data_IF_929244099770
#
_entry.id   IF_929244099770
#
_cell.length_a   1.000
_cell.length_b   1.000
_cell.length_c   1.000
_cell.angle_alpha   90.00
_cell.angle_beta   90.00
_cell.angle_gamma   90.00
#
_symmetry.space_group_name_H-M   'P 1'
#
loop_
_entity.id
_entity.type
_entity.pdbx_description
1 polymer ?
#
# COMPACT_ATOMS: atom_id res chain seq x y z
N UNK A 1 -27.49 7.24 10.05
CA UNK A 1 -25.62 7.34 10.07
C UNK A 1 -25.20 6.04 10.35
N UNK A 2 -25.62 5.15 11.11
CA UNK A 2 -25.15 4.28 11.46
C UNK A 2 -25.61 2.77 10.15
N UNK A 3 -26.78 2.85 9.86
CA UNK A 3 -26.98 2.21 8.47
C UNK A 3 -25.06 2.73 7.23
N UNK A 4 -25.43 3.83 7.01
CA UNK A 4 -23.89 4.21 6.01
C UNK A 4 -22.80 3.88 6.61
N UNK A 5 -22.48 3.62 8.00
CA UNK A 5 -21.52 3.63 8.13
C UNK A 5 -21.02 1.50 8.23
N UNK A 6 -22.05 1.19 9.19
CA UNK A 6 -22.03 -0.16 8.44
C UNK A 6 -22.68 -1.25 7.47
N UNK A 7 -22.86 -0.25 6.53
CA UNK A 7 -23.40 -0.97 5.02
C UNK A 7 -24.33 -1.65 4.87
N UNK A 8 -25.55 -1.44 5.63
CA UNK A 8 -26.45 -2.39 5.50
C UNK A 8 -27.26 -1.79 4.34
N UNK A 9 -27.42 -2.16 2.85
CA UNK A 9 -27.83 -1.84 1.74
C UNK A 9 -29.64 -1.57 2.07
N UNK A 10 -29.93 -2.64 2.74
CA UNK A 10 -31.93 -2.74 3.00
C UNK A 10 -31.76 -1.73 4.21
N UNK A 11 -31.25 -1.56 4.90
CA UNK A 11 -31.42 -0.13 5.79
C UNK A 11 -31.21 0.96 5.33
N UNK A 12 -30.19 0.85 4.28
CA UNK A 12 -30.30 2.56 3.69
C UNK A 12 -31.25 2.40 2.60
N UNK A 13 -31.89 1.50 2.37
CA UNK A 13 -32.76 1.69 1.11
C UNK A 13 -34.11 2.33 1.73
N UNK A 14 -34.41 1.24 2.76
CA UNK A 14 -35.75 1.64 4.06
C UNK A 14 -35.65 3.39 4.29
N UNK A 15 -34.68 3.53 4.96
CA UNK A 15 -34.24 4.96 5.31
C UNK A 15 -34.81 6.02 4.24
N UNK A 16 -33.93 5.82 3.17
CA UNK A 16 -33.73 6.82 1.69
C UNK A 16 -35.30 6.61 1.32
N UNK A 17 -36.23 5.85 1.72
CA UNK A 17 -37.38 5.95 1.01
C UNK A 17 -38.36 6.90 1.57
N UNK A 18 -38.08 6.83 3.09
CA UNK A 18 -38.54 7.44 4.41
C UNK A 18 -38.01 8.78 4.07
N UNK A 19 -37.07 9.34 3.69
CA UNK A 19 -36.79 10.66 3.64
C UNK A 19 -37.31 11.60 2.55
N UNK A 20 -37.62 12.76 3.27
CA UNK A 20 -37.98 13.70 1.87
C UNK A 20 -37.35 14.06 0.84
N UNK A 21 -37.47 15.10 0.53
CA UNK A 21 -37.03 16.01 -0.86
C UNK A 21 -35.92 17.32 0.13
N UNK A 22 -36.54 17.59 1.22
CA UNK A 22 -35.07 18.78 1.78
C UNK A 22 -34.17 17.71 2.39
N UNK A 23 -35.18 17.02 2.99
CA UNK A 23 -33.76 15.67 3.98
C UNK A 23 -33.08 14.98 3.34
N UNK A 24 -33.32 14.87 1.97
CA UNK A 24 -32.69 14.29 1.01
C UNK A 24 -31.31 15.22 0.38
N UNK A 25 -32.25 16.49 -0.23
CA UNK A 25 -30.88 17.41 -0.11
C UNK A 25 -30.03 17.89 0.69
N UNK A 26 -30.70 17.86 2.18
CA UNK A 26 -29.48 17.84 3.18
C UNK A 26 -28.21 17.09 3.30
N UNK A 27 -28.31 15.98 3.06
CA UNK A 27 -27.46 14.93 3.24
C UNK A 27 -26.75 14.33 2.05
N UNK A 28 -26.92 15.08 1.14
CA UNK A 28 -26.57 15.57 -0.55
C UNK A 28 -25.15 16.96 -0.44
N UNK A 29 -25.98 18.11 0.36
CA UNK A 29 -25.27 18.95 0.27
C UNK A 29 -23.73 19.00 1.63
N UNK A 30 -24.08 18.21 2.64
CA UNK A 30 -23.15 18.30 3.88
C UNK A 30 -22.13 17.20 3.55
N UNK A 31 -21.95 16.79 2.46
CA UNK A 31 -20.75 15.48 2.49
C UNK A 31 -19.95 14.82 3.29
N UNK A 32 -20.33 14.61 4.55
CA UNK A 32 -19.85 14.16 5.96
C UNK A 32 -19.15 13.08 6.15
N UNK A 33 -19.59 12.47 5.32
CA UNK A 33 -18.67 10.60 5.60
C UNK A 33 -19.06 10.28 4.08
N UNK A 34 -17.80 9.77 3.73
CA UNK A 34 -17.68 9.46 2.33
C UNK A 34 -18.09 8.04 2.19
N UNK A 35 -18.67 7.06 3.03
CA UNK A 35 -19.33 5.69 2.68
C UNK A 35 -20.93 6.36 2.51
N UNK A 36 -21.89 7.37 3.47
CA UNK A 36 -22.76 7.71 3.27
C UNK A 36 -23.12 8.40 1.57
N UNK A 37 -22.02 9.47 1.34
CA UNK A 37 -21.59 10.03 0.08
C UNK A 37 -21.82 8.85 -1.11
N UNK A 38 -21.33 7.49 -0.87
CA UNK A 38 -21.70 6.69 -1.66
C UNK A 38 -22.57 6.38 -2.16
N UNK A 39 -23.55 5.90 -1.10
CA UNK A 39 -24.97 5.32 -1.30
C UNK A 39 -25.94 6.59 -1.73
N UNK A 40 -25.80 7.69 -0.79
CA UNK A 40 -26.50 8.97 -1.74
C UNK A 40 -26.62 8.97 -3.19
N UNK A 41 -25.09 9.05 -3.71
CA UNK A 41 -24.50 9.15 -5.33
C UNK A 41 -25.43 7.75 -6.10
N UNK A 42 -25.61 6.97 -5.55
CA UNK A 42 -26.04 5.26 -6.34
C UNK A 42 -27.51 5.86 -6.41
N UNK A 43 -28.27 5.62 -4.99
CA UNK A 43 -29.60 6.06 -4.62
C UNK A 43 -30.06 7.29 -5.40
N UNK A 44 -29.45 8.22 -5.59
CA UNK A 44 -30.03 9.65 -6.35
C UNK A 44 -29.58 9.11 -8.02
N UNK A 45 -28.64 8.14 -8.62
CA UNK A 45 -28.82 7.81 -10.28
C UNK A 45 -29.87 6.76 -10.10
N UNK A 46 -30.60 6.11 -9.37
CA UNK A 46 -31.95 5.52 -9.40
C UNK A 46 -31.34 3.78 -9.22
N UNK A 47 -30.05 3.77 -8.90
CA UNK A 47 -29.90 2.81 -8.42
C UNK A 47 -29.09 1.30 -9.66
N UNK A 48 -29.38 2.10 -11.04
CA UNK A 48 -29.32 1.17 -12.02
C UNK A 48 -27.57 1.16 -12.08
N UNK A 49 -26.35 1.98 -11.89
CA UNK A 49 -25.35 1.78 -11.64
C UNK A 49 -24.76 0.41 -11.21
N UNK A 50 -23.67 -0.30 -11.70
CA UNK A 50 -22.88 -0.93 -10.67
C UNK A 50 -22.06 -0.75 -9.86
N UNK A 51 -23.29 -1.36 -8.19
CA UNK A 51 -22.69 -1.09 -7.04
C UNK A 51 -20.94 -1.47 -7.14
N UNK A 52 -20.47 -2.42 -7.58
CA UNK A 52 -19.11 -3.03 -7.58
C UNK A 52 -17.63 -1.52 -7.96
N UNK A 53 -18.67 -1.30 -9.21
CA UNK A 53 -17.75 -0.12 -9.39
C UNK A 53 -17.54 0.99 -8.14
N UNK A 54 -18.61 1.95 -7.35
CA UNK A 54 -18.77 2.42 -6.15
C UNK A 54 -18.14 1.86 -5.75
N UNK A 55 -18.17 0.75 -4.66
CA UNK A 55 -17.33 0.03 -3.52
C UNK A 55 -15.82 -0.06 -3.83
N UNK A 56 -15.44 -0.35 -4.59
CA UNK A 56 -13.84 -0.16 -5.53
C UNK A 56 -13.64 1.83 -4.88
N UNK A 57 -14.27 2.55 -5.44
CA UNK A 57 -13.96 3.91 -4.33
C UNK A 57 -14.26 4.34 -3.33
N UNK A 58 -14.78 3.24 -2.36
CA UNK A 58 -14.56 3.39 -1.52
C UNK A 58 -13.53 2.55 -0.48
N UNK A 59 -13.44 1.66 -1.02
CA UNK A 59 -11.87 1.09 -0.16
C UNK A 59 -10.44 1.15 -0.30
N UNK A 60 -10.54 2.67 -0.28
CA UNK A 60 -9.75 4.05 -0.29
C UNK A 60 -8.79 4.08 1.26
N UNK A 61 -10.37 3.37 2.63
CA UNK A 61 -9.92 3.83 3.70
C UNK A 61 -10.02 2.44 4.17
N UNK A 62 -9.15 2.12 5.51
CA UNK A 62 -9.39 0.71 6.15
C UNK A 62 -10.58 0.50 6.01
N UNK A 63 -11.84 0.90 6.51
CA UNK A 63 -13.08 0.68 6.94
C UNK A 63 -14.06 0.40 5.96
N UNK A 64 -13.73 0.59 4.90
CA UNK A 64 -14.41 0.55 3.55
C UNK A 64 -13.92 -0.33 2.82
N UNK A 65 -12.51 -0.50 2.42
CA UNK A 65 -11.80 -1.56 2.32
C UNK A 65 -12.54 -2.91 2.99
N UNK A 66 -12.17 -3.04 4.47
CA UNK A 66 -12.73 -4.31 5.21
C UNK A 66 -14.24 -4.79 4.74
N UNK A 67 -14.99 -3.36 4.38
CA UNK A 67 -16.72 -4.15 4.34
C UNK A 67 -16.87 -4.30 3.36
N UNK A 68 -16.32 -3.56 1.91
CA UNK A 68 -16.90 -3.54 0.70
C UNK A 68 -16.13 -4.97 0.13
N UNK A 69 -14.32 -4.97 -0.06
CA UNK A 69 -13.64 -6.05 -0.37
C UNK A 69 -14.24 -7.50 -0.81
N UNK A 70 -14.92 -7.56 0.50
CA UNK A 70 -15.23 -9.34 0.62
C UNK A 70 -16.44 -9.44 -0.17
N UNK A 71 -17.44 -8.15 -0.58
CA UNK A 71 -18.35 -8.37 -1.32
C UNK A 71 -18.14 -8.66 -2.98
N UNK A 72 -17.31 -7.73 -2.88
CA UNK A 72 -17.06 -7.77 -4.56
C UNK A 72 -16.95 -9.33 -5.08
N UNK A 73 -17.11 -9.25 -6.55
CA UNK A 73 -16.59 -10.14 -7.41
C UNK A 73 -15.04 -10.73 -7.21
N UNK A 74 -14.56 -11.95 -7.65
CA UNK A 74 -13.42 -12.59 -7.42
C UNK A 74 -12.81 -11.66 -8.71
N UNK A 75 -12.68 -10.97 -9.78
CA UNK A 75 -12.09 -9.92 -10.63
C UNK A 75 -11.86 -9.14 -9.92
N UNK A 76 -12.98 -8.28 -9.23
CA UNK A 76 -12.87 -7.12 -8.98
C UNK A 76 -11.68 -6.51 -7.46
N UNK A 77 -11.89 -8.12 -6.92
CA UNK A 77 -11.41 -7.62 -5.89
C UNK A 77 -9.72 -8.07 -6.16
N UNK A 78 -9.31 -8.44 -7.26
CA UNK A 78 -7.96 -8.43 -7.46
C UNK A 78 -7.48 -6.84 -8.31
N UNK A 79 -8.11 -6.81 -8.97
CA UNK A 79 -8.33 -5.11 -9.81
C UNK A 79 -8.71 -3.59 -7.96
N UNK A 80 -9.08 -4.26 -7.27
CA UNK A 80 -8.83 -3.29 -6.49
C UNK A 80 -7.78 -3.04 -5.38
N UNK A 81 -7.18 -4.82 -5.38
CA UNK A 81 -5.86 -4.82 -4.79
C UNK A 81 -4.61 -3.64 -5.80
N UNK A 82 -4.40 -4.38 -6.64
CA UNK A 82 -3.76 -3.93 -7.45
C UNK A 82 -3.47 -2.40 -7.75
N UNK A 83 -5.14 -1.90 -7.77
CA UNK A 83 -4.67 -0.22 -7.41
C UNK A 83 -4.54 0.57 -6.39
N UNK A 84 -4.81 -0.34 -5.06
CA UNK A 84 -4.61 0.14 -3.63
C UNK A 84 -2.67 -0.06 -3.83
N UNK A 85 -2.52 -1.09 -4.29
CA UNK A 85 -0.91 -1.66 -4.55
C UNK A 85 -0.18 0.11 -4.98
N UNK A 86 -0.62 0.28 -6.26
CA UNK A 86 -0.12 1.25 -7.28
C UNK A 86 0.08 2.50 -6.51
N UNK A 87 -1.23 2.74 -5.55
CA UNK A 87 -1.60 4.23 -4.76
C UNK A 87 -1.04 4.35 -3.78
N UNK A 88 0.26 3.54 -3.12
CA UNK A 88 0.67 3.20 -1.92
C UNK A 88 -0.36 3.42 -1.27
N UNK A 89 -1.98 2.85 -0.81
CA UNK A 89 -2.61 3.57 0.16
C UNK A 89 -3.17 2.18 1.09
N UNK A 90 -2.40 1.05 1.19
CA UNK A 90 -2.57 -0.14 2.29
C UNK A 90 -1.06 -0.02 2.61
N UNK A 91 -1.77 -0.35 4.40
CA UNK A 91 -0.55 -1.04 5.12
C UNK A 91 -0.52 -2.13 4.86
N UNK A 92 0.48 -3.56 6.24
CA UNK A 92 0.89 -4.37 6.18
C UNK A 92 -0.56 -5.34 6.71
N UNK A 93 -1.30 -4.89 7.51
CA UNK A 93 -2.73 -5.40 7.61
C UNK A 93 -3.71 -5.58 6.91
N UNK A 94 -3.48 -4.15 6.37
CA UNK A 94 -4.17 -4.83 5.25
C UNK A 94 -4.52 -4.94 3.99
N UNK A 95 -2.69 -5.40 3.38
CA UNK A 95 -2.15 -6.19 2.93
C UNK A 95 -2.56 -7.42 3.34
N UNK A 96 -2.30 -7.87 4.39
CA UNK A 96 -2.50 -9.44 4.61
C UNK A 96 -4.47 -10.18 5.04
N UNK A 97 -5.16 -8.59 5.30
CA UNK A 97 -6.35 -9.13 4.92
C UNK A 97 -7.10 -9.37 3.78
N UNK A 98 -6.10 -8.19 2.56
CA UNK A 98 -6.91 -8.31 1.36
C UNK A 98 -6.43 -9.71 0.31
N UNK A 99 -4.89 -9.97 1.12
CA UNK A 99 -4.05 -12.00 0.74
C UNK A 99 -5.30 -12.69 1.04
N UNK A 100 -5.76 -12.48 2.40
CA UNK A 100 -6.57 -13.53 3.08
C UNK A 100 -7.85 -13.71 2.42
N UNK A 101 -8.38 -12.97 1.26
CA UNK A 101 -9.68 -13.26 0.99
C UNK A 101 -9.52 -13.45 -0.86
N UNK A 102 -8.34 -13.13 -1.46
CA UNK A 102 -8.10 -13.69 -2.55
C UNK A 102 -7.20 -14.99 -2.49
N UNK A 103 -8.13 -15.57 -3.46
CA UNK A 103 -7.56 -16.96 -3.98
C UNK A 103 -6.32 -17.34 -4.45
N UNK A 104 -5.47 -18.33 -4.53
CA UNK A 104 -3.83 -18.65 -4.43
C UNK A 104 -3.61 -18.29 -5.81
N UNK A 105 -4.73 -18.20 -6.42
CA UNK A 105 -4.33 -18.03 -8.12
C UNK A 105 -4.02 -16.21 -8.09
N UNK A 106 -4.95 -15.65 -7.41
CA UNK A 106 -5.32 -13.88 -7.93
C UNK A 106 -3.72 -13.68 -6.78
N UNK A 107 -3.15 -14.58 -5.17
CA UNK A 107 -2.36 -14.07 -5.12
C UNK A 107 -1.10 -13.74 -5.89
N UNK A 108 -0.88 -14.80 -6.94
CA UNK A 108 -0.03 -15.32 -7.40
C UNK A 108 0.56 -14.35 -8.48
N UNK A 109 -1.10 -13.77 -8.78
CA UNK A 109 -0.83 -13.00 -9.66
C UNK A 109 -0.57 -11.45 -8.91
N UNK A 110 -1.09 -11.25 -7.76
CA UNK A 110 -0.15 -9.94 -7.03
C UNK A 110 0.79 -9.61 -7.15
N UNK A 111 1.54 -10.96 -6.60
CA UNK A 111 2.81 -10.82 -6.30
C UNK A 111 3.91 -11.19 -7.84
N UNK A 112 3.22 -11.36 -8.82
CA UNK A 112 4.12 -11.26 -10.23
C UNK A 112 3.64 -9.39 -11.22
N UNK A 113 2.66 -9.18 -10.75
CA UNK A 113 2.34 -7.87 -11.22
C UNK A 113 2.54 -6.62 -10.12
N UNK A 114 2.64 -6.68 -9.27
CA UNK A 114 2.78 -5.64 -8.30
C UNK A 114 4.39 -6.38 -7.44
N UNK A 115 5.30 -6.74 -7.39
CA UNK A 115 6.22 -7.03 -7.02
C UNK A 115 6.74 -6.39 -5.64
N UNK A 116 7.16 -5.06 -6.64
CA UNK A 116 7.96 -3.73 -6.29
C UNK A 116 6.97 -3.44 -4.75
N UNK A 117 5.65 -2.86 -5.03
CA UNK A 117 4.73 -2.59 -4.37
C UNK A 117 4.39 -3.43 -2.75
N UNK A 118 4.26 -4.69 -3.54
CA UNK A 118 4.37 -5.64 -2.04
C UNK A 118 5.59 -5.59 -1.68
N UNK A 119 6.69 -5.30 -1.98
CA UNK A 119 7.57 -5.24 -0.92
C UNK A 119 7.50 -4.09 -0.20
N UNK A 120 7.18 -3.27 -0.64
CA UNK A 120 6.94 -1.63 0.02
C UNK A 120 6.12 -2.19 1.19
N UNK A 121 5.31 -2.11 1.33
CA UNK A 121 4.30 -2.69 2.30
C UNK A 121 5.48 -3.03 3.66
N UNK A 122 6.15 -4.18 3.66
CA UNK A 122 7.27 -4.68 4.08
C UNK A 122 7.90 -3.92 4.71
N UNK A 123 8.39 -2.48 3.95
CA UNK A 123 9.18 -1.48 4.71
C UNK A 123 9.07 -0.69 6.32
N UNK A 124 7.90 -0.78 6.10
CA UNK A 124 7.20 -0.03 7.67
C UNK A 124 7.27 -1.30 8.94
N UNK A 125 7.90 -0.50 10.27
CA UNK A 125 7.18 -1.64 11.19
C UNK A 125 5.70 -2.02 11.25
N UNK A 126 5.74 -2.94 11.76
CA UNK A 126 6.27 -4.35 11.97
C UNK A 126 6.82 -5.25 10.75
N UNK A 127 6.44 -5.48 9.70
CA UNK A 127 6.44 -5.84 8.28
C UNK A 127 8.09 -5.98 8.56
N UNK A 128 8.94 -5.35 8.50
CA UNK A 128 10.50 -5.59 8.01
C UNK A 128 10.70 -6.56 8.66
N UNK A 129 10.40 -7.39 9.57
CA UNK A 129 10.86 -8.25 10.06
C UNK A 129 11.05 -9.82 9.29
N UNK A 130 9.70 -9.75 8.30
CA UNK A 130 9.11 -10.59 7.25
C UNK A 130 10.04 -10.12 5.85
N UNK A 131 10.59 -8.73 5.35
CA UNK A 131 10.87 -8.26 4.80
C UNK A 131 12.23 -9.20 3.99
N UNK A 132 13.34 -9.59 4.21
CA UNK A 132 14.08 -10.51 3.57
C UNK A 132 13.15 -11.93 2.85
N UNK A 133 12.57 -12.43 3.84
CA UNK A 133 11.65 -13.55 3.19
C UNK A 133 10.87 -13.17 1.88
N UNK A 134 10.17 -12.15 1.74
CA UNK A 134 9.55 -11.47 0.70
C UNK A 134 10.32 -11.50 -0.46
N UNK A 135 11.28 -10.69 0.03
CA UNK A 135 12.33 -10.48 -0.93
C UNK A 135 12.66 -11.48 -1.97
N UNK A 136 13.13 -12.46 -1.22
CA UNK A 136 13.67 -13.96 -1.17
C UNK A 136 12.30 -14.57 -2.35
N UNK A 137 11.38 -14.43 -1.66
CA UNK A 137 10.07 -15.00 -2.40
C UNK A 137 9.69 -13.91 -3.61
N UNK A 138 10.29 -13.28 -3.99
CA UNK A 138 9.62 -11.99 -5.15
C UNK A 138 10.45 -11.87 -5.82
N UNK A 139 11.88 -12.50 -5.76
CA UNK A 139 13.27 -11.98 -6.56
C UNK A 139 13.17 -12.76 -7.85
N UNK A 140 12.28 -13.60 -7.94
CA UNK A 140 12.04 -13.69 -9.99
C UNK A 140 11.17 -13.34 -10.51
N UNK A 141 10.05 -11.99 -10.00
CA UNK A 141 9.79 -11.66 -10.12
C UNK A 141 10.04 -10.18 -10.39
N UNK A 142 11.28 -9.26 -9.64
CA UNK A 142 11.75 -8.54 -9.74
C UNK A 142 12.66 -8.27 -10.90
N UNK A 143 12.60 -6.63 -11.64
CA UNK A 143 13.23 -6.57 -12.60
C UNK A 143 14.95 -5.70 -11.89
N UNK A 144 15.80 -5.94 -12.31
CA UNK A 144 17.01 -4.87 -12.11
C UNK A 144 16.50 -3.46 -11.93
N UNK A 145 15.59 -2.83 -12.55
CA UNK A 145 14.45 -1.84 -12.23
C UNK A 145 13.58 -1.58 -11.12
N UNK A 146 13.18 -2.29 -10.71
CA UNK A 146 12.74 -2.69 -9.03
C UNK A 146 13.59 -2.58 -8.22
N UNK A 147 14.37 -3.71 -8.43
CA UNK A 147 16.26 -3.47 -7.23
C UNK A 147 16.13 -2.36 -6.87
N UNK A 148 16.74 -1.36 -7.89
CA UNK A 148 17.37 0.00 -7.92
C UNK A 148 16.11 1.26 -7.18
N UNK A 149 14.65 0.98 -7.57
CA UNK A 149 13.88 1.57 -7.24
C UNK A 149 13.57 1.33 -5.63
N UNK A 150 13.48 -0.14 -5.40
CA UNK A 150 13.49 -0.03 -3.75
C UNK A 150 15.04 0.02 -3.41
N UNK A 151 15.85 0.24 -3.25
CA UNK A 151 16.56 0.84 -2.65
C UNK A 151 16.87 2.42 -2.46
N UNK A 152 16.20 2.87 -3.77
CA UNK A 152 15.86 4.50 -3.75
C UNK A 152 14.66 4.68 -2.76
N UNK A 153 14.01 4.05 -2.42
CA UNK A 153 12.76 4.17 -1.67
C UNK A 153 13.27 3.73 -0.23
N UNK A 154 14.35 2.73 0.29
CA UNK A 154 14.86 2.80 1.43
C UNK A 154 15.68 3.92 1.85
N UNK A 155 16.27 4.29 1.10
CA UNK A 155 16.70 5.35 1.35
C UNK A 155 16.01 6.65 1.47
N UNK A 156 15.26 6.95 0.97
CA UNK A 156 14.12 8.03 1.27
C UNK A 156 13.88 8.11 2.33
N UNK A 157 12.82 6.65 2.90
CA UNK A 157 12.13 6.63 4.05
C UNK A 157 13.17 6.83 4.99
N UNK A 158 14.83 6.33 5.26
CA UNK A 158 15.70 6.50 6.09
C UNK A 158 15.78 8.11 6.08
N UNK A 159 16.20 9.21 5.02
CA UNK A 159 15.96 10.79 5.07
C UNK A 159 15.14 11.10 6.50
N UNK A 160 14.25 10.39 5.95
CA UNK A 160 12.65 11.30 7.06
C UNK A 160 12.73 10.63 8.43
N UNK A 161 13.42 9.49 8.85
CA UNK A 161 13.25 8.35 9.94
C UNK A 161 14.55 8.60 11.28
N UNK A 162 15.69 9.19 10.61
CA UNK A 162 16.82 9.76 11.49
C UNK A 162 17.37 7.90 12.12
N UNK A 163 17.40 7.17 10.90
CA UNK A 163 18.10 5.68 11.60
C UNK A 163 17.53 5.40 12.41
N UNK A 164 16.73 5.37 13.35
CA UNK A 164 17.37 5.24 14.98
C UNK A 164 16.66 3.79 15.72
N UNK A 165 15.67 3.25 14.52
CA UNK A 165 14.60 1.87 15.23
C UNK A 165 15.14 0.58 14.73
N UNK A 166 15.68 0.52 13.37
CA UNK A 166 16.16 -0.93 13.07
C UNK A 166 17.76 -0.88 12.75
N UNK A 167 18.36 -2.34 13.22
CA UNK A 167 19.38 -2.45 12.08
C UNK A 167 19.11 -2.83 10.61
N UNK A 168 18.86 -1.91 9.93
CA UNK A 168 19.23 -1.30 8.63
C UNK A 168 20.36 -1.87 7.86
N UNK A 169 21.81 -1.74 9.09
CA UNK A 169 22.61 -2.22 8.33
C UNK A 169 22.96 -4.12 7.52
N UNK A 170 22.17 -4.12 8.66
CA UNK A 170 22.66 -5.87 8.38
C UNK A 170 21.61 -6.58 7.79
N UNK A 171 20.30 -5.61 7.31
CA UNK A 171 19.36 -5.60 6.31
C UNK A 171 19.84 -5.04 5.04
N UNK A 172 20.34 -4.36 4.97
CA UNK A 172 20.69 -3.88 3.40
C UNK A 172 21.99 -4.45 3.50
N UNK A 173 23.08 -5.21 3.95
CA UNK A 173 24.20 -6.13 3.70
C UNK A 173 22.72 -7.35 2.90
N UNK A 174 22.27 -8.00 3.74
CA UNK A 174 21.29 -9.25 3.00
C UNK A 174 20.99 -8.38 1.59
N UNK A 175 19.82 -7.72 1.68
CA UNK A 175 18.98 -7.40 0.34
C UNK A 175 20.36 -7.30 -0.30
N UNK A 176 21.81 -6.45 -0.19
CA UNK A 176 22.29 -6.73 -1.22
C UNK A 176 23.36 -7.10 -1.82
N UNK A 177 22.99 -8.82 -0.93
CA UNK A 177 23.63 -9.89 -1.61
C UNK A 177 22.85 -11.16 -2.23
N UNK A 178 21.18 -10.46 -2.26
CA UNK A 178 20.29 -10.61 -3.41
C UNK A 178 20.25 -10.48 -4.78
N UNK A 179 20.88 -8.93 -4.99
CA UNK A 179 20.82 -8.29 -6.07
C UNK A 179 21.78 -8.36 -6.99
N UNK A 180 21.12 -8.55 -8.32
CA UNK A 180 21.75 -8.98 -9.49
C UNK A 180 23.10 -7.92 -9.84
N UNK A 181 24.58 -8.95 -10.38
CA UNK A 181 25.12 -8.16 -10.24
C UNK A 181 25.42 -6.32 -11.33
N UNK A 182 24.65 -6.77 -12.33
CA UNK A 182 24.44 -5.77 -13.10
C UNK A 182 24.07 -4.35 -12.29
N UNK A 183 22.84 -4.86 -11.61
CA UNK A 183 22.28 -3.75 -10.55
C UNK A 183 23.43 -2.92 -9.62
N UNK A 184 24.14 -3.60 -9.07
CA UNK A 184 25.45 -3.95 -8.27
C UNK A 184 26.03 -2.47 -8.61
N UNK A 185 26.55 -2.94 -10.15
CA UNK A 185 27.60 -1.71 -11.16
C UNK A 185 26.71 -0.59 -10.86
N UNK A 186 25.82 -0.75 -11.11
CA UNK A 186 25.00 0.35 -11.94
C UNK A 186 25.15 1.10 -10.51
N UNK A 187 24.38 1.08 -9.47
CA UNK A 187 24.31 1.74 -8.00
C UNK A 187 25.64 1.99 -7.74
N UNK A 188 27.15 1.37 -7.75
CA UNK A 188 28.32 1.65 -7.28
C UNK A 188 28.65 2.54 -8.25
N UNK A 189 28.05 2.94 -9.19
CA UNK A 189 28.66 3.81 -10.30
C UNK A 189 27.57 5.38 -9.86
N UNK A 190 26.95 5.19 -9.18
CA UNK A 190 25.53 6.38 -9.19
C UNK A 190 25.82 7.13 -7.73
N UNK A 191 26.65 8.80 -8.16
CA UNK A 191 26.25 9.15 -7.14
C UNK A 191 25.21 9.29 -5.95
N UNK A 192 23.65 9.17 -6.22
CA UNK A 192 22.84 8.86 -5.90
C UNK A 192 22.53 8.26 -4.36
N UNK A 193 23.34 6.40 -4.71
CA UNK A 193 23.83 5.63 -4.13
C UNK A 193 24.60 5.75 -3.29
N UNK A 194 25.45 7.24 -2.82
CA UNK A 194 26.55 7.75 -1.97
C UNK A 194 26.05 6.85 -0.19
N UNK A 195 25.41 7.24 0.13
CA UNK A 195 24.79 6.97 1.47
C UNK A 195 24.58 5.14 1.27
N UNK A 196 24.24 4.69 0.88
CA UNK A 196 23.56 3.07 0.44
C UNK A 196 25.41 2.39 0.44
N UNK A 197 26.48 3.01 -0.09
CA UNK A 197 27.76 2.42 0.09
C UNK A 197 28.42 3.08 1.34
N UNK A 198 28.27 4.09 2.03
CA UNK A 198 28.44 4.41 3.27
C UNK A 198 28.27 2.68 4.69
N UNK A 199 26.96 2.72 3.86
CA UNK A 199 26.63 1.55 4.74
C UNK A 199 26.99 0.43 4.48
N UNK A 200 27.18 -0.58 3.49
CA UNK A 200 28.05 -1.55 3.09
C UNK A 200 29.39 -1.40 3.17
N UNK A 201 29.84 0.03 3.42
CA UNK A 201 31.13 -0.09 3.94
C UNK A 201 31.48 -0.04 5.08
N UNK A 202 30.33 -0.07 6.11
CA UNK A 202 30.33 -0.27 7.58
C UNK A 202 30.91 -1.32 8.20
N UNK A 203 31.69 -0.81 8.47
CA UNK A 203 32.21 -2.42 9.30
C UNK A 203 31.60 -2.79 11.13
N UNK A 204 30.35 -1.85 11.46
CA UNK A 204 29.58 -2.23 12.59
C UNK A 204 30.36 -1.98 14.16
N UNK A 205 31.56 -1.40 13.57
CA UNK A 205 32.62 -1.29 14.84
C UNK A 205 32.15 0.04 15.50
N UNK A 206 31.89 0.91 14.86
CA UNK A 206 30.90 2.04 15.64
C UNK A 206 29.51 2.49 15.66
N UNK A 207 28.75 3.29 15.99
CA UNK A 207 27.48 4.13 15.78
C UNK A 207 27.98 4.59 14.34
N UNK A 208 26.45 4.09 13.35
CA UNK A 208 26.39 4.90 11.94
C UNK A 208 26.45 6.23 12.09
N UNK A 209 27.70 7.08 11.35
CA UNK A 209 27.67 8.79 11.66
C UNK A 209 27.09 9.26 11.49
N UNK A 210 26.04 10.05 12.00
CA UNK A 210 25.45 11.31 12.70
C UNK A 210 25.26 12.31 11.21
N UNK A 211 26.42 12.18 10.87
CA UNK A 211 26.71 13.37 9.67
C UNK A 211 26.51 13.07 8.20
N UNK A 212 26.33 11.84 8.26
CA UNK A 212 25.48 11.13 6.98
C UNK A 212 23.27 11.55 6.72
N UNK A 213 23.37 12.14 8.14
CA UNK A 213 22.24 12.42 8.13
C UNK A 213 21.66 14.09 7.64
N UNK A 214 22.66 15.23 7.42
CA UNK A 214 22.25 16.28 6.81
C UNK A 214 23.81 16.53 5.27
N UNK A 215 22.90 16.20 4.35
CA UNK A 215 23.17 16.93 3.35
C UNK A 215 21.81 16.88 1.99
N UNK A 216 20.95 18.15 2.94
CA UNK A 216 20.12 18.52 2.47
C UNK A 216 20.93 19.28 1.88
N UNK A 217 21.02 19.36 0.43
CA UNK A 217 21.73 20.72 -0.06
C UNK A 217 20.29 21.20 -1.04
N UNK A 218 19.88 22.65 -0.60
CA UNK A 218 19.18 23.14 -1.42
C UNK A 218 17.94 22.55 -2.74
#
# INVERSE_FOLDING_TARGET
MLASLYCFQDDMFSLWGQLNFWQRYSYTAERSFEMSVIWILWLTNGGELDWEEYALKCTCNAFGLRTYLPKLRQEKRLQCLIRLLYRHSIDYYQLQFCLSILDQNQQNEIFKKCPLQVLQVFLNWPAQEKLLDVVKMLRSYLSEHDFRNFFYLILGQKRMLNWIIYDYVSFVEILWNTVPFECKKFIEKNPMYSTLKSVLEHDGSRPFPQELRVHSTD
#
